data_IF_788320828875
#
_entry.id   IF_788320828875
#
_cell.length_a   1.000
_cell.length_b   1.000
_cell.length_c   1.000
_cell.angle_alpha   90.00
_cell.angle_beta   90.00
_cell.angle_gamma   90.00
#
_symmetry.space_group_name_H-M   'P 1'
#
loop_
_entity.id
_entity.type
_entity.pdbx_description
1 polymer ?
#
# COMPACT_ATOMS: atom_id res chain seq x y z
N UNK A 1 -1.67 24.25 10.80
CA UNK A 1 -1.67 22.93 11.27
C UNK A 1 -0.28 22.13 11.22
N UNK A 2 0.01 21.13 12.38
CA UNK A 2 1.25 20.35 12.27
C UNK A 2 0.89 19.84 11.40
N UNK A 3 1.69 19.72 10.31
CA UNK A 3 2.11 18.58 9.63
C UNK A 3 2.03 17.47 9.83
N UNK A 4 0.87 16.31 9.45
CA UNK A 4 0.22 14.86 10.14
C UNK A 4 1.66 14.36 10.04
N UNK A 5 2.22 13.95 10.98
CA UNK A 5 3.47 12.93 10.56
C UNK A 5 3.27 11.65 9.65
N UNK A 6 1.84 11.07 10.02
CA UNK A 6 1.94 9.82 8.91
C UNK A 6 1.12 10.15 7.81
N UNK A 7 0.68 11.17 7.11
CA UNK A 7 0.47 11.99 5.50
C UNK A 7 2.11 12.19 5.52
N UNK A 8 3.16 12.73 5.98
CA UNK A 8 4.56 12.99 5.17
C UNK A 8 4.75 11.95 5.28
N UNK A 9 5.34 10.92 6.29
CA UNK A 9 5.48 9.71 6.00
C UNK A 9 4.91 8.58 4.40
N UNK A 10 3.94 8.75 4.96
CA UNK A 10 2.85 8.16 3.63
C UNK A 10 3.92 8.71 2.21
N UNK A 11 3.66 10.02 2.17
CA UNK A 11 4.39 10.57 1.26
C UNK A 11 5.42 9.77 0.70
N UNK A 12 6.47 9.98 1.93
CA UNK A 12 7.81 9.01 1.51
C UNK A 12 8.11 8.01 1.14
N UNK A 13 6.81 7.03 1.93
CA UNK A 13 6.76 5.91 1.13
C UNK A 13 5.98 6.10 -0.49
N UNK A 14 5.09 6.51 -1.01
CA UNK A 14 4.09 6.52 -2.18
C UNK A 14 5.64 7.07 -3.33
N UNK A 15 6.46 8.18 -2.70
CA UNK A 15 7.74 8.26 -3.75
C UNK A 15 8.43 7.27 -3.84
N UNK A 16 8.89 6.44 -3.38
CA UNK A 16 9.72 5.20 -3.38
C UNK A 16 9.03 4.45 -4.34
N UNK A 17 7.69 3.98 -4.80
CA UNK A 17 6.96 3.34 -4.66
C UNK A 17 7.07 4.04 -6.47
N UNK A 18 7.62 2.65 -7.62
CA UNK A 18 7.07 3.20 -9.26
C UNK A 18 6.05 3.65 -9.26
N UNK A 19 6.14 4.59 -10.41
CA UNK A 19 4.98 5.08 -10.89
C UNK A 19 4.48 4.67 -12.24
N UNK A 20 3.58 4.75 -12.62
CA UNK A 20 2.50 4.01 -13.27
C UNK A 20 2.76 3.87 -14.18
N UNK A 21 3.67 4.18 -15.33
CA UNK A 21 4.55 3.99 -16.55
C UNK A 21 5.44 2.41 -15.98
N UNK A 22 5.93 2.20 -14.77
CA UNK A 22 6.48 0.98 -14.64
C UNK A 22 5.31 -0.46 -14.65
N UNK A 23 4.96 -0.44 -15.86
CA UNK A 23 4.32 -1.93 -16.25
C UNK A 23 4.59 -2.90 -15.87
N UNK A 24 5.93 -3.45 -15.33
CA UNK A 24 6.16 -4.65 -14.95
C UNK A 24 6.21 -5.06 -13.67
N UNK A 25 6.47 -3.93 -12.74
CA UNK A 25 6.51 -3.83 -11.28
C UNK A 25 5.03 -4.27 -11.34
N UNK A 26 4.06 -2.69 -11.87
CA UNK A 26 2.51 -3.36 -11.47
C UNK A 26 1.58 -4.78 -11.35
N UNK A 27 2.03 -5.25 -12.96
CA UNK A 27 1.81 -6.61 -13.39
C UNK A 27 2.10 -8.03 -11.95
N UNK A 28 3.40 -7.27 -11.36
CA UNK A 28 3.78 -8.40 -10.68
C UNK A 28 2.90 -8.37 -9.74
N UNK A 29 2.53 -7.10 -8.59
CA UNK A 29 1.89 -7.12 -8.23
C UNK A 29 0.46 -7.18 -8.23
N UNK A 30 -0.22 -7.45 -9.38
CA UNK A 30 -1.39 -7.72 -9.64
C UNK A 30 -1.28 -9.73 -9.45
N UNK A 31 -0.46 -9.67 -10.27
CA UNK A 31 -0.22 -11.36 -10.26
C UNK A 31 0.01 -11.77 -8.92
N UNK A 32 0.53 -11.33 -7.95
CA UNK A 32 0.75 -11.33 -6.68
C UNK A 32 -0.85 -11.61 -5.76
N UNK A 33 -1.43 -10.77 -6.46
CA UNK A 33 -2.70 -10.60 -5.25
C UNK A 33 -4.14 -11.46 -6.06
N UNK A 34 -4.03 -11.92 -7.30
CA UNK A 34 -5.03 -12.64 -8.38
C UNK A 34 -5.82 -11.68 -9.07
N UNK A 35 -4.94 -10.24 -9.01
CA UNK A 35 -5.86 -9.19 -9.24
C UNK A 35 -5.86 -8.95 -11.13
N UNK A 36 -6.52 -8.77 -11.28
CA UNK A 36 -7.04 -8.36 -12.62
C UNK A 36 -5.87 -7.05 -12.87
N UNK A 37 -5.36 -6.47 -13.97
CA UNK A 37 -4.11 -5.93 -14.16
C UNK A 37 -4.77 -4.61 -14.80
N UNK A 38 -6.04 -4.69 -15.12
CA UNK A 38 -6.91 -3.54 -14.95
C UNK A 38 -7.54 -2.94 -13.81
N UNK A 39 -7.80 -3.60 -13.23
CA UNK A 39 -7.86 -3.18 -11.66
C UNK A 39 -6.84 -2.23 -10.98
N UNK A 40 -5.13 -2.89 -10.97
CA UNK A 40 -4.43 -1.98 -10.34
C UNK A 40 -3.86 -1.41 -11.25
N UNK A 41 -3.70 -1.21 -12.41
CA UNK A 41 -3.26 -0.15 -12.98
C UNK A 41 -4.70 1.51 -13.01
N UNK A 42 -5.72 0.64 -12.67
CA UNK A 42 -7.25 1.99 -12.63
C UNK A 42 -6.51 2.85 -11.36
N UNK A 43 -6.13 1.34 -10.05
CA UNK A 43 -6.07 2.17 -8.99
C UNK A 43 -4.93 2.64 -8.10
N UNK A 44 -3.58 2.18 -9.24
CA UNK A 44 -2.76 3.12 -9.47
C UNK A 44 -2.67 4.68 -10.25
N UNK A 45 -3.82 4.96 -10.70
CA UNK A 45 -3.99 6.30 -11.81
C UNK A 45 -4.41 7.23 -9.97
N UNK A 46 -4.81 6.70 -9.06
CA UNK A 46 -5.01 7.16 -7.56
C UNK A 46 -3.80 7.52 -6.95
N UNK A 47 -2.76 6.20 -6.67
CA UNK A 47 -1.70 6.71 -6.45
C UNK A 47 -0.93 7.72 -6.98
N UNK A 48 -1.02 8.00 -7.93
CA UNK A 48 0.24 8.88 -8.80
C UNK A 48 -0.45 10.36 -8.94
N UNK A 49 -2.16 10.49 -8.68
CA UNK A 49 -2.98 11.83 -8.65
C UNK A 49 -2.84 12.04 -7.40
N UNK A 50 -2.60 11.31 -6.04
CA UNK A 50 -1.84 11.57 -4.47
C UNK A 50 -0.84 12.29 -4.64
N UNK A 51 0.38 11.36 -5.18
CA UNK A 51 1.86 11.84 -5.00
C UNK A 51 1.82 13.20 -5.78
N UNK A 52 1.16 13.66 -7.13
CA UNK A 52 1.00 14.82 -7.69
C UNK A 52 -0.07 15.96 -6.92
N UNK A 53 -0.31 15.16 -6.06
CA UNK A 53 -1.49 16.54 -5.07
C UNK A 53 -1.12 17.57 -4.42
N UNK A 54 -1.05 18.99 -4.19
CA UNK A 54 -0.54 19.50 -3.28
C UNK A 54 -1.27 19.36 -1.68
N UNK A 55 -2.64 19.28 -1.95
CA UNK A 55 -3.57 19.10 -0.93
C UNK A 55 -3.58 17.54 -0.02
N UNK A 56 -3.30 17.91 0.97
CA UNK A 56 -3.64 16.41 1.56
C UNK A 56 -5.14 15.49 1.12
N UNK A 57 -5.73 16.31 0.83
CA UNK A 57 -7.18 15.68 0.65
C UNK A 57 -7.34 14.98 -1.09
N UNK A 58 -5.80 14.97 -1.29
CA UNK A 58 -5.63 14.64 -2.63
C UNK A 58 -6.48 15.50 -3.85
N UNK A 59 -6.42 15.76 -5.63
CA UNK A 59 -7.01 16.27 -6.45
C UNK A 59 -7.93 15.35 -6.54
N UNK A 60 -9.52 16.00 -6.38
CA UNK A 60 -11.01 15.42 -7.26
C UNK A 60 -11.60 15.14 -5.77
N UNK A 61 -11.55 14.94 -4.56
CA UNK A 61 -12.37 14.59 -3.90
C UNK A 61 -12.01 12.98 -3.47
N UNK A 62 -11.16 12.48 -4.13
CA UNK A 62 -10.69 11.13 -3.30
C UNK A 62 -10.11 11.14 -1.67
N UNK A 63 -10.78 10.31 -1.10
CA UNK A 63 -10.43 10.23 0.52
C UNK A 63 -9.08 9.16 0.82
N UNK A 64 -7.70 10.26 2.02
CA UNK A 64 -7.08 9.29 1.81
C UNK A 64 -7.17 7.73 2.67
N UNK A 65 -8.32 8.06 3.17
CA UNK A 65 -9.17 6.18 3.26
C UNK A 65 -9.10 5.64 2.13
N UNK A 66 -9.27 6.37 1.20
CA UNK A 66 -9.70 5.33 -0.37
C UNK A 66 -8.46 5.04 -0.16
N UNK A 67 -7.23 5.81 -0.94
CA UNK A 67 -6.19 5.34 -0.93
C UNK A 67 -5.31 4.34 -0.15
N UNK A 68 -5.45 4.26 0.92
CA UNK A 68 -4.90 3.66 1.89
C UNK A 68 -5.66 2.22 2.03
N UNK A 69 -6.72 2.34 1.63
CA UNK A 69 -7.30 0.75 1.58
C UNK A 69 -6.40 0.25 0.82
N UNK A 70 -6.75 0.74 -0.50
CA UNK A 70 -5.84 -0.06 -1.76
C UNK A 70 -4.33 -0.40 -1.66
N UNK A 71 -3.54 0.31 -0.87
CA UNK A 71 -2.35 0.38 -0.44
C UNK A 71 -2.15 -0.75 0.47
N UNK A 72 -3.37 -1.56 1.68
CA UNK A 72 -3.19 -2.17 2.05
C UNK A 72 -3.43 -3.29 1.72
N UNK A 73 -4.30 -3.59 0.44
CA UNK A 73 -5.00 -4.61 -0.28
C UNK A 73 -3.53 -4.69 -0.93
N UNK A 74 -2.89 -4.18 -1.82
CA UNK A 74 -1.90 -4.61 -2.58
C UNK A 74 -0.78 -4.77 -1.47
N UNK A 75 -0.69 -4.39 -0.78
CA UNK A 75 0.70 -4.65 -0.09
C UNK A 75 0.64 -5.13 1.42
N UNK A 76 -0.53 -5.58 1.64
CA UNK A 76 -0.95 -6.41 2.42
C UNK A 76 -1.60 -8.22 2.16
N UNK A 77 -1.55 -8.54 1.49
CA UNK A 77 -1.61 -9.49 0.66
C UNK A 77 -0.65 -10.30 0.76
N UNK A 78 -0.79 -11.42 -0.11
CA UNK A 78 0.08 -12.62 -0.17
C UNK A 78 1.29 -11.79 -0.12
N UNK A 79 2.32 -12.27 1.67
CA UNK A 79 3.63 -11.09 2.01
C UNK A 79 4.70 -11.54 1.15
N UNK A 80 5.28 -12.69 0.94
CA UNK A 80 6.31 -13.16 0.48
C UNK A 80 6.35 -12.89 -1.01
N UNK A 81 5.34 -12.86 -1.80
CA UNK A 81 5.05 -12.78 -3.40
C UNK A 81 5.72 -11.30 -3.58
N UNK A 82 4.60 -10.45 -2.55
CA UNK A 82 4.45 -9.15 -2.49
C UNK A 82 5.78 -8.56 -2.01
N UNK A 83 6.64 -8.74 -1.12
CA UNK A 83 7.77 -8.38 0.04
C UNK A 83 8.96 -8.93 -1.35
N UNK A 84 9.74 -9.85 -2.32
CA UNK A 84 9.76 -10.11 -3.23
C UNK A 84 9.32 -9.15 -4.54
N UNK A 85 8.46 -9.32 -4.62
CA UNK A 85 8.52 -8.29 -6.17
C UNK A 85 8.79 -6.66 -5.92
N UNK A 86 8.39 -5.98 -4.59
CA UNK A 86 8.81 -4.54 -4.09
C UNK A 86 10.72 -4.85 -3.45
N UNK A 87 10.92 -6.07 -3.05
CA UNK A 87 11.92 -5.92 -2.69
C UNK A 87 13.42 -6.19 -4.12
N UNK A 88 12.66 -6.53 -5.32
CA UNK A 88 13.86 -6.70 -6.74
C UNK A 88 13.51 -4.95 -7.07
N UNK A 89 12.46 -4.52 -7.18
CA UNK A 89 12.16 -3.53 -7.72
C UNK A 89 12.81 -2.01 -7.24
N UNK A 90 12.33 -2.03 -5.66
CA UNK A 90 12.95 -0.88 -4.95
C UNK A 90 14.73 -0.94 -4.79
N UNK A 91 15.19 -2.31 -4.85
CA UNK A 91 16.08 -2.63 -3.51
C UNK A 91 17.27 -2.94 -4.55
N UNK A 92 18.24 -2.05 -4.75
CA UNK A 92 19.66 -3.05 -5.40
C UNK A 92 19.54 -4.37 -5.32
N UNK A 93 20.67 -5.09 -6.11
CA UNK A 93 21.04 -6.75 -6.21
C UNK A 93 21.35 -6.80 -5.13
N UNK A 94 21.17 -7.55 -4.59
CA UNK A 94 21.94 -8.43 -3.23
C UNK A 94 21.03 -9.54 -2.03
N UNK A 95 21.35 -10.04 -1.18
CA UNK A 95 21.04 -11.19 -0.70
C UNK A 95 19.49 -10.82 -0.01
N UNK A 96 19.73 -9.17 0.64
CA UNK A 96 18.59 -8.76 1.63
C UNK A 96 17.48 -8.76 1.15
N UNK A 97 17.05 -8.56 -0.24
CA UNK A 97 16.00 -8.19 -1.15
C UNK A 97 14.50 -8.12 -0.42
N UNK A 98 14.03 -9.04 -0.04
CA UNK A 98 13.36 -10.00 0.59
C UNK A 98 12.81 -8.83 1.94
N UNK A 99 14.13 -9.21 2.97
CA UNK A 99 13.99 -8.91 4.36
C UNK A 99 13.69 -6.96 4.15
N UNK A 100 13.94 -6.76 3.14
CA UNK A 100 14.28 -4.52 2.80
C UNK A 100 12.47 -4.61 1.99
N UNK A 101 12.18 -5.45 1.30
CA UNK A 101 11.09 -5.38 0.92
C UNK A 101 9.64 -5.48 1.59
N UNK A 102 9.92 -6.65 2.83
CA UNK A 102 8.95 -6.92 3.65
C UNK A 102 9.13 -5.56 4.97
N UNK A 103 10.40 -5.10 5.32
CA UNK A 103 10.03 -3.78 5.88
C UNK A 103 9.50 -3.06 5.66
N UNK A 104 9.83 -2.61 4.26
CA UNK A 104 8.87 -1.43 3.57
C UNK A 104 7.80 -1.81 3.52
N UNK A 105 7.11 -2.75 3.13
CA UNK A 105 5.34 -3.02 2.38
C UNK A 105 4.85 -3.06 3.68
N UNK A 106 5.72 -3.48 5.06
CA UNK A 106 5.33 -3.77 6.41
C UNK A 106 4.84 -1.95 7.03
N UNK A 107 5.76 -1.47 7.08
CA UNK A 107 5.18 0.19 7.01
C UNK A 107 4.91 0.94 6.49
N UNK A 108 4.43 0.85 5.28
CA UNK A 108 3.55 1.15 3.70
C UNK A 108 2.47 0.73 4.63
N UNK A 109 1.66 -0.36 4.89
CA UNK A 109 0.70 -1.29 5.25
C UNK A 109 0.07 -0.03 6.62
N UNK A 110 1.33 0.03 7.61
CA UNK A 110 1.09 0.14 9.03
C UNK A 110 0.82 1.74 8.76
N UNK A 111 1.61 2.28 8.34
CA UNK A 111 1.06 3.80 7.95
C UNK A 111 -0.03 4.26 7.10
N UNK A 112 -0.57 3.41 6.21
CA UNK A 112 -2.11 3.54 5.49
C UNK A 112 -2.97 3.02 6.40
N UNK A 113 -2.58 1.49 7.45
CA UNK A 113 -3.75 1.55 8.21
C UNK A 113 -4.25 2.82 9.58
N UNK A 114 -2.74 3.32 10.06
CA UNK A 114 -3.19 4.32 10.95
C UNK A 114 -3.89 5.76 10.24
N UNK A 115 -3.26 5.97 9.10
CA UNK A 115 -4.31 6.97 8.30
C UNK A 115 -6.07 6.60 7.87
N UNK A 116 -6.40 5.26 7.70
CA UNK A 116 -7.60 4.58 7.55
C UNK A 116 -8.38 5.07 8.71
N UNK A 117 -7.45 4.05 9.82
CA UNK A 117 -8.16 4.36 11.07
C UNK A 117 -8.53 5.97 11.53
N UNK A 118 -7.52 6.86 11.74
CA UNK A 118 -7.59 8.06 12.04
C UNK A 118 -9.08 8.85 11.37
N UNK A 119 -9.22 8.72 10.16
CA UNK A 119 -9.66 9.15 8.87
C UNK A 119 -11.44 8.63 8.67
N UNK A 120 -11.27 7.67 9.68
CA UNK A 120 -12.65 6.69 9.68
C UNK A 120 -14.11 7.74 10.14
N UNK A 121 -14.62 8.16 8.92
CA UNK A 121 -15.98 8.72 8.65
C UNK A 121 -16.55 7.02 7.57
N UNK A 122 -17.45 6.11 8.47
CA UNK A 122 -18.56 6.07 7.75
C UNK A 122 -18.01 4.41 6.88
N UNK A 123 -17.29 3.26 7.26
CA UNK A 123 -17.55 1.90 7.09
C UNK A 123 -16.55 1.13 7.76
N UNK A 124 -16.85 0.65 8.47
CA UNK A 124 -16.35 -0.19 10.02
C UNK A 124 -16.40 -1.41 10.00
N UNK A 125 -17.02 -2.44 9.08
CA UNK A 125 -17.65 -3.62 9.15
C UNK A 125 -16.44 -4.31 8.75
N UNK A 126 -15.90 -3.82 7.15
CA UNK A 126 -15.44 -4.77 5.98
C UNK A 126 -13.69 -4.28 6.89
N UNK A 127 -13.58 -3.83 7.18
CA UNK A 127 -12.16 -3.53 7.77
C UNK A 127 -11.70 -3.77 9.40
N UNK A 128 -12.81 -4.41 9.69
CA UNK A 128 -12.32 -5.55 11.15
C UNK A 128 -12.58 -7.09 10.99
N UNK A 129 -13.33 -7.25 9.74
CA UNK A 129 -13.16 -8.41 9.47
C UNK A 129 -11.84 -8.91 8.89
N UNK A 130 -11.42 -7.78 8.03
CA UNK A 130 -9.69 -7.64 6.87
C UNK A 130 -8.56 -7.84 8.31
N UNK A 131 -8.78 -7.30 9.56
CA UNK A 131 -7.84 -7.13 10.51
C UNK A 131 -7.71 -8.81 11.46
N UNK A 132 -9.08 -9.18 11.41
CA UNK A 132 -9.66 -10.74 12.30
C UNK A 132 -8.73 -11.94 11.35
N UNK A 133 -8.57 -11.77 9.65
CA UNK A 133 -8.56 -12.44 8.96
C UNK A 133 -6.90 -12.61 9.39
N UNK A 134 -6.17 -11.80 8.88
CA UNK A 134 -4.71 -11.16 9.19
C UNK A 134 -4.15 -11.71 10.47
N UNK A 135 -4.85 -11.13 11.57
CA UNK A 135 -4.60 -11.79 13.20
C UNK A 135 -4.40 -13.03 12.93
N UNK A 136 -5.64 -13.94 12.41
CA UNK A 136 -5.62 -15.44 12.55
C UNK A 136 -4.20 -15.88 11.79
N UNK A 137 -4.23 -15.75 10.70
CA UNK A 137 -3.14 -16.09 9.46
C UNK A 137 -1.75 -16.78 9.98
N UNK A 138 -1.69 -15.32 10.76
CA UNK A 138 -0.52 -15.23 11.93
C UNK A 138 -0.46 -16.08 13.04
N UNK A 139 -1.43 -16.30 13.16
CA UNK A 139 -1.55 -17.36 14.77
C UNK A 139 -1.84 -18.79 14.23
N UNK A 140 -2.05 -19.12 12.97
CA UNK A 140 -2.16 -20.18 12.35
C UNK A 140 -0.33 -21.01 11.93
N UNK A 141 0.28 -19.91 11.89
CA UNK A 141 1.64 -20.50 11.34
C UNK A 141 3.12 -20.52 12.86
N UNK A 142 2.29 -20.58 14.00
CA UNK A 142 2.61 -20.55 15.10
C UNK A 142 2.27 -21.90 15.91
#
# INVERSE_FOLDING_TARGET
MPQDADHAHLYRLLAMLPGPENRLFWQGIANCNDASLQYVYEKMGHIARFRSSVTPDGPGGYSISYLCKYLMIFFGGNRDSVNEEVGRELFATGAEKSYMGSSFTQDLVDTAWRLVVRHRSTDDNKLREWRNAQRNLLQAES
#
